data_IF_295642994543
#
_entry.id   IF_295642994543
#
_cell.length_a   1.000
_cell.length_b   1.000
_cell.length_c   1.000
_cell.angle_alpha   90.00
_cell.angle_beta   90.00
_cell.angle_gamma   90.00
#
_symmetry.space_group_name_H-M   'P 1'
#
loop_
_entity.id
_entity.type
_entity.pdbx_description
1 polymer ?
#
# COMPACT_ATOMS: atom_id res chain seq x y z
N UNK A 1 -9.54 1.21 -12.90
CA UNK A 1 -10.84 0.37 -12.08
C UNK A 1 -9.94 -0.38 -10.89
N UNK A 2 -10.76 -0.25 -9.96
CA UNK A 2 -10.30 -0.85 -8.94
C UNK A 2 -10.97 -2.01 -8.55
N UNK A 3 -10.09 -2.85 -8.12
CA UNK A 3 -10.42 -4.41 -8.03
C UNK A 3 -11.61 -4.73 -6.97
N UNK A 4 -12.85 -5.12 -7.21
CA UNK A 4 -14.47 -4.78 -6.31
C UNK A 4 -13.81 -5.84 -5.41
N UNK A 5 -13.73 -5.58 -3.90
CA UNK A 5 -13.68 -6.25 -3.20
C UNK A 5 -12.57 -6.16 -1.69
N UNK A 6 -11.63 -5.07 -2.36
CA UNK A 6 -10.32 -4.41 -1.19
C UNK A 6 -11.21 -3.00 -1.11
N UNK A 7 -11.25 -2.38 -0.08
CA UNK A 7 -11.23 -1.24 0.70
C UNK A 7 -10.14 -0.70 0.48
N UNK A 8 -10.22 0.31 -0.46
CA UNK A 8 -8.77 0.96 -0.96
C UNK A 8 -8.45 2.56 -0.04
N UNK A 9 -9.58 2.63 1.05
CA UNK A 9 -9.84 3.55 1.64
C UNK A 9 -8.73 3.95 2.50
N UNK A 10 -8.64 2.73 3.28
CA UNK A 10 -7.39 2.44 3.96
C UNK A 10 -5.59 3.15 3.79
N UNK A 11 -5.65 2.15 2.41
CA UNK A 11 -4.51 2.18 1.68
C UNK A 11 -4.44 4.18 0.99
N UNK A 12 -5.62 4.47 0.68
CA UNK A 12 -5.53 6.10 0.54
C UNK A 12 -5.15 6.52 1.39
N UNK A 13 -5.86 6.67 2.24
CA UNK A 13 -5.42 7.36 4.13
C UNK A 13 -3.93 7.19 4.15
N UNK A 14 -3.56 6.51 4.02
CA UNK A 14 -2.18 5.78 4.60
C UNK A 14 -0.83 6.60 3.86
N UNK A 15 -1.73 6.23 2.06
CA UNK A 15 -0.82 6.91 1.06
C UNK A 15 -0.93 8.64 0.90
N UNK A 16 -1.95 9.26 1.09
CA UNK A 16 -1.88 10.70 0.98
C UNK A 16 -0.79 11.45 2.55
N UNK A 17 -1.32 10.61 3.77
CA UNK A 17 -0.68 10.82 5.08
C UNK A 17 0.86 10.94 4.85
N UNK A 18 1.69 9.85 4.03
CA UNK A 18 2.72 9.56 3.67
C UNK A 18 3.45 10.39 3.21
N UNK A 19 2.66 10.89 1.76
CA UNK A 19 2.83 11.71 0.81
C UNK A 19 3.20 13.33 1.46
N UNK A 20 1.95 13.68 2.48
CA UNK A 20 1.85 14.56 3.07
C UNK A 20 3.36 15.08 4.18
N UNK A 21 3.16 13.97 4.70
CA UNK A 21 4.50 14.02 5.23
C UNK A 21 5.77 14.29 4.98
N UNK A 22 5.92 13.39 3.74
CA UNK A 22 7.49 14.10 2.87
C UNK A 22 7.11 15.43 1.92
N UNK A 23 6.27 16.02 1.52
CA UNK A 23 6.01 16.87 1.03
C UNK A 23 5.36 17.01 -0.59
N UNK A 24 5.21 16.14 -0.41
CA UNK A 24 4.60 15.20 -1.93
C UNK A 24 3.08 15.97 -2.58
N UNK A 25 2.36 15.95 -0.98
CA UNK A 25 1.13 15.89 -1.39
C UNK A 25 0.92 17.45 -1.84
N UNK A 26 0.12 17.41 -3.02
CA UNK A 26 -0.21 19.37 -3.08
C UNK A 26 -1.32 19.90 -2.20
N UNK A 27 -0.97 21.02 -1.61
CA UNK A 27 -1.26 21.40 -0.32
C UNK A 27 -2.90 22.40 -1.19
N UNK A 28 -2.42 23.04 -2.71
CA UNK A 28 -3.11 23.37 -3.10
C UNK A 28 -2.86 24.09 -4.41
N UNK A 29 -3.68 24.59 -5.56
CA UNK A 29 -3.18 24.75 -6.39
C UNK A 29 -2.89 23.20 -7.63
N UNK A 30 -3.04 23.79 -8.74
CA UNK A 30 -3.16 22.53 -9.98
C UNK A 30 -1.95 21.34 -9.40
N UNK A 31 -1.63 20.26 -9.12
CA UNK A 31 -0.32 19.72 -8.98
C UNK A 31 0.37 19.19 -10.22
N UNK A 32 1.77 19.38 -10.35
CA UNK A 32 2.29 19.01 -11.08
C UNK A 32 2.47 17.41 -11.59
N UNK A 33 2.31 16.51 -10.40
CA UNK A 33 1.65 15.12 -11.02
C UNK A 33 0.62 14.57 -10.48
N UNK A 34 -0.05 13.58 -10.66
CA UNK A 34 -1.07 12.60 -10.49
C UNK A 34 -0.36 11.46 -9.89
N UNK A 35 -0.85 10.81 -8.77
CA UNK A 35 -0.81 9.76 -8.72
C UNK A 35 -1.44 8.74 -8.20
N UNK A 36 -1.67 7.49 -9.08
CA UNK A 36 -2.92 6.41 -8.96
C UNK A 36 -2.24 5.26 -8.28
N UNK A 37 -2.89 4.81 -7.19
CA UNK A 37 -2.56 3.59 -6.69
C UNK A 37 -3.18 2.47 -7.14
N UNK A 38 -2.97 1.59 -7.20
CA UNK A 38 -3.81 -0.01 -8.00
C UNK A 38 -3.25 -1.22 -7.23
N UNK A 39 -4.26 -1.77 -6.04
CA UNK A 39 -4.29 -2.99 -5.64
C UNK A 39 -4.02 -3.79 -7.04
N UNK A 40 -3.50 -4.77 -7.10
CA UNK A 40 -3.46 -5.58 -8.10
C UNK A 40 -3.73 -7.13 -7.69
N UNK A 41 -3.16 -7.24 -6.53
CA UNK A 41 -3.71 -8.52 -5.57
C UNK A 41 -3.01 -8.19 -4.27
N UNK A 42 -4.17 -8.92 -3.20
CA UNK A 42 -3.79 -8.88 -1.87
C UNK A 42 -3.75 -10.17 -1.47
N UNK A 43 -2.83 -11.16 -1.10
CA UNK A 43 -3.00 -12.62 -1.16
C UNK A 43 -2.47 -12.76 0.23
N UNK A 44 -3.62 -13.71 1.32
CA UNK A 44 -3.95 -13.83 2.42
C UNK A 44 -4.48 -15.00 2.82
N UNK A 45 -3.44 -15.23 3.69
CA UNK A 45 -3.30 -17.04 4.00
C UNK A 45 -4.72 -17.17 4.57
N UNK A 46 -4.98 -18.46 4.48
CA UNK A 46 -5.78 -19.22 4.99
C UNK A 46 -5.86 -19.65 6.45
N UNK A 47 -4.61 -20.56 6.37
CA UNK A 47 -4.38 -20.95 7.62
C UNK A 47 -2.64 -21.07 8.13
N UNK A 48 -2.20 -20.54 9.34
CA UNK A 48 -0.61 -20.68 9.59
C UNK A 48 -0.40 -19.79 10.82
N UNK A 49 0.29 -20.56 11.63
CA UNK A 49 0.84 -19.81 12.78
C UNK A 49 0.71 -18.62 12.89
N UNK A 50 1.87 -17.95 12.11
CA UNK A 50 1.97 -16.93 11.72
C UNK A 50 1.15 -16.61 9.94
N UNK A 51 1.34 -15.71 9.83
CA UNK A 51 0.61 -14.88 8.67
C UNK A 51 0.58 -14.33 8.15
N UNK A 52 1.54 -14.36 6.94
CA UNK A 52 2.14 -13.75 5.72
C UNK A 52 1.20 -13.47 4.71
N UNK A 53 0.98 -11.44 4.59
CA UNK A 53 -0.24 -11.50 3.61
C UNK A 53 1.17 -10.62 2.74
N UNK A 54 0.66 -11.12 1.17
CA UNK A 54 1.81 -10.44 -0.08
C UNK A 54 0.76 -9.16 -0.35
N UNK A 55 1.20 -7.85 -0.49
CA UNK A 55 0.30 -7.12 -1.07
C UNK A 55 1.27 -6.90 -2.42
N UNK A 56 0.40 -6.52 -3.60
CA UNK A 56 0.96 -6.66 -4.71
C UNK A 56 0.14 -5.07 -5.34
N UNK A 57 0.77 -3.81 -5.38
CA UNK A 57 0.30 -2.42 -5.87
C UNK A 57 1.42 -1.88 -6.86
N UNK A 58 0.43 -1.46 -8.12
CA UNK A 58 0.90 -0.57 -8.82
C UNK A 58 0.69 0.86 -8.96
N UNK A 59 2.05 1.58 -8.84
CA UNK A 59 1.56 2.97 -8.46
C UNK A 59 2.11 3.26 -10.47
N UNK A 60 1.19 4.17 -10.83
CA UNK A 60 1.13 4.94 -12.11
C UNK A 60 1.64 6.85 -11.34
N UNK A 61 2.48 7.18 -11.85
CA UNK A 61 2.77 8.75 -11.50
C UNK A 61 2.52 8.85 -13.33
N UNK A 62 1.50 10.29 -13.31
CA UNK A 62 1.36 11.03 -14.36
C UNK A 62 1.63 12.25 -14.43
N UNK A 63 1.96 13.04 -15.51
CA UNK A 63 1.93 14.57 -15.08
C UNK A 63 3.33 15.50 -15.97
N UNK A 64 3.35 16.41 -16.86
CA UNK A 64 4.77 17.39 -16.71
C UNK A 64 4.92 16.63 -18.49
N UNK A 65 4.32 16.32 -18.99
CA UNK A 65 4.78 15.39 -20.04
C UNK A 65 5.46 13.97 -19.73
N UNK A 66 5.55 13.56 -18.79
CA UNK A 66 6.08 12.39 -18.20
C UNK A 66 5.05 11.36 -17.50
N UNK A 67 5.33 9.61 -17.38
CA UNK A 67 4.85 9.03 -16.94
C UNK A 67 5.49 7.89 -16.20
N UNK A 68 5.42 7.44 -15.34
CA UNK A 68 6.09 6.10 -14.81
C UNK A 68 4.99 5.24 -14.13
N UNK A 69 5.48 3.96 -14.03
CA UNK A 69 4.70 2.61 -13.56
C UNK A 69 5.93 2.03 -12.51
N UNK A 70 5.59 1.64 -10.95
CA UNK A 70 6.18 1.29 -10.51
C UNK A 70 5.45 0.59 -9.79
N UNK A 71 5.39 -0.99 -10.32
CA UNK A 71 5.12 -2.23 -9.33
C UNK A 71 5.64 -2.81 -8.10
N UNK A 72 4.84 -2.44 -7.05
CA UNK A 72 5.24 -3.13 -5.78
C UNK A 72 5.12 -3.89 -5.08
N UNK A 73 5.89 -4.84 -4.62
CA UNK A 73 5.01 -5.93 -3.53
C UNK A 73 5.92 -6.18 -2.96
N UNK A 74 5.03 -6.56 -1.41
CA UNK A 74 5.54 -6.42 -0.34
C UNK A 74 5.09 -7.77 0.85
N UNK A 75 5.96 -8.25 1.67
CA UNK A 75 5.59 -9.11 2.75
C UNK A 75 5.28 -7.85 3.60
N UNK A 76 3.96 -8.55 4.46
CA UNK A 76 3.66 -8.13 6.16
C UNK A 76 3.31 -9.65 6.93
N UNK A 77 3.92 -9.44 7.93
CA UNK A 77 4.28 -11.12 8.95
C UNK A 77 3.24 -10.57 10.34
N UNK A 78 2.42 -11.54 10.70
CA UNK A 78 2.29 -11.41 11.73
C UNK A 78 1.84 -12.63 12.77
N UNK A 79 2.59 -12.74 14.03
CA UNK A 79 2.94 -13.80 14.60
C UNK A 79 2.12 -14.02 15.80
N UNK A 80 1.83 -15.46 16.22
CA UNK A 80 1.29 -15.60 17.46
C UNK A 80 1.58 -14.89 18.42
N UNK A 81 2.52 -14.17 18.51
CA UNK A 81 3.10 -13.08 19.27
C UNK A 81 2.40 -11.83 19.51
N UNK A 82 1.92 -11.41 18.14
CA UNK A 82 0.91 -9.89 17.78
C UNK A 82 -0.26 -10.48 18.36
N UNK A 83 -0.54 -11.39 18.20
CA UNK A 83 -2.12 -11.99 19.04
C UNK A 83 -2.50 -12.93 18.98
N UNK A 84 -3.45 -14.00 19.72
CA UNK A 84 -3.25 -15.41 19.48
C UNK A 84 -4.67 -15.68 18.74
N UNK A 85 -5.53 -14.54 18.63
CA UNK A 85 -6.33 -14.49 17.64
C UNK A 85 -6.08 -14.13 16.13
N UNK A 86 -6.56 -14.93 15.16
CA UNK A 86 -5.75 -15.05 13.49
C UNK A 86 -6.75 -14.04 13.43
N UNK A 87 -7.92 -13.62 13.43
CA UNK A 87 -8.24 -12.45 12.68
C UNK A 87 -7.70 -11.12 12.82
N UNK A 88 -7.14 -10.88 13.43
CA UNK A 88 -6.35 -9.82 14.77
C UNK A 88 -4.94 -9.86 14.10
N UNK A 89 -4.42 -11.17 13.55
CA UNK A 89 -3.28 -11.51 12.71
C UNK A 89 -3.30 -10.52 11.23
N UNK A 90 -4.66 -11.24 10.81
CA UNK A 90 -5.05 -10.94 9.27
C UNK A 90 -4.93 -9.29 9.56
N UNK A 91 -5.43 -8.77 10.50
CA UNK A 91 -5.33 -7.15 10.14
C UNK A 91 -4.00 -6.76 10.13
N UNK A 92 -3.22 -6.96 11.12
CA UNK A 92 -2.17 -6.57 11.36
C UNK A 92 -0.89 -6.89 10.17
N UNK A 93 -1.07 -8.22 9.44
CA UNK A 93 -0.41 -8.68 8.33
C UNK A 93 -0.66 -7.88 7.34
N UNK A 94 -1.70 -7.49 7.29
CA UNK A 94 -2.56 -6.63 6.07
C UNK A 94 -1.88 -5.13 6.12
N UNK A 95 -1.88 -4.51 7.25
CA UNK A 95 -1.84 -3.12 7.70
C UNK A 95 -0.26 -3.11 7.49
N UNK A 96 1.04 -4.12 7.70
CA UNK A 96 2.03 -3.88 7.48
C UNK A 96 2.48 -4.22 6.07
N UNK A 97 1.59 -4.96 5.88
CA UNK A 97 1.89 -5.37 4.12
C UNK A 97 1.69 -3.70 3.22
N UNK A 98 0.98 -3.35 3.36
CA UNK A 98 0.35 -2.10 2.79
C UNK A 98 1.22 -1.36 3.19
N UNK A 99 2.05 -0.95 4.79
CA UNK A 99 3.02 0.11 5.38
C UNK A 99 4.24 0.02 4.54
N UNK A 100 4.31 -1.48 4.06
CA UNK A 100 5.81 -1.46 3.92
C UNK A 100 5.59 -1.21 1.87
N UNK A 101 4.71 -1.88 1.62
CA UNK A 101 4.67 -1.31 0.08
C UNK A 101 4.82 -0.19 -0.26
N UNK A 102 3.96 1.18 0.45
CA UNK A 102 3.51 2.65 0.55
C UNK A 102 5.35 3.28 0.79
N UNK A 103 6.43 2.50 1.35
CA UNK A 103 7.59 2.72 2.02
C UNK A 103 8.24 2.64 1.02
N UNK A 104 8.65 1.40 0.50
CA UNK A 104 9.32 1.16 -0.78
C UNK A 104 8.71 1.63 -1.75
N UNK A 105 7.57 2.14 -2.22
CA UNK A 105 7.18 2.93 -3.54
C UNK A 105 7.94 4.19 -3.14
N UNK A 106 8.21 5.03 -1.90
CA UNK A 106 8.55 6.09 -2.21
C UNK A 106 10.13 6.09 -1.88
N UNK A 107 10.85 5.02 -1.52
CA UNK A 107 12.24 4.92 -1.99
C UNK A 107 12.54 4.65 -3.33
N UNK A 108 11.29 4.02 -4.40
CA UNK A 108 11.68 3.66 -5.48
C UNK A 108 11.21 5.05 -6.28
N UNK A 109 10.90 5.71 -5.59
CA UNK A 109 10.80 7.52 -6.17
C UNK A 109 12.19 8.68 -6.00
N UNK A 110 13.35 8.07 -5.15
CA UNK A 110 14.67 8.67 -5.07
C UNK A 110 15.60 8.48 -5.59
#
# INVERSE_FOLDING_TARGET
>A
MTVPGVANEPLKAALESTLAANGYLARSGTPKFYLDAEIQNLDQPLIGLDLDVIADVTYKISGAGAAATYPIKTKGTATFSDSPIAADRMRIANERAMHQNIKEFLQALR
#
